data_IF_720217692799
#
_entry.id   IF_720217692799
#
_cell.length_a   1.000
_cell.length_b   1.000
_cell.length_c   1.000
_cell.angle_alpha   90.00
_cell.angle_beta   90.00
_cell.angle_gamma   90.00
#
_symmetry.space_group_name_H-M   'P 1'
#
loop_
_entity.id
_entity.type
_entity.pdbx_description
1 polymer ?
#
# COMPACT_ATOMS: atom_id res chain seq x y z
N UNK A 1 2.42 9.84 27.81
CA UNK A 1 2.08 12.05 27.34
C UNK A 1 1.11 12.38 28.52
N UNK A 2 1.60 12.60 29.49
CA UNK A 2 0.66 12.76 30.46
C UNK A 2 -0.50 14.57 30.33
N UNK A 3 -1.13 14.58 29.19
CA UNK A 3 -1.82 15.81 29.16
C UNK A 3 -2.63 15.77 29.59
N UNK A 4 -3.07 16.77 30.33
CA UNK A 4 -4.29 17.08 30.68
C UNK A 4 -5.39 16.92 29.87
N UNK A 5 -7.13 16.04 30.63
CA UNK A 5 -7.69 15.55 30.15
C UNK A 5 -8.69 17.01 29.42
N UNK A 6 -8.68 18.22 29.89
CA UNK A 6 -9.17 19.37 29.49
C UNK A 6 -8.20 19.96 28.33
N UNK A 7 -7.17 19.76 28.48
CA UNK A 7 -6.36 20.41 27.93
C UNK A 7 -5.90 19.63 26.10
N UNK A 8 -6.52 18.13 26.31
CA UNK A 8 -6.89 17.36 25.51
C UNK A 8 -8.33 17.44 24.47
N UNK A 9 -9.33 17.78 25.20
CA UNK A 9 -10.54 18.05 24.59
C UNK A 9 -10.36 19.49 24.36
N UNK A 10 -9.89 20.09 24.62
CA UNK A 10 -9.96 21.70 23.89
C UNK A 10 -9.04 21.54 22.63
N UNK A 11 -7.85 20.77 22.46
CA UNK A 11 -7.34 20.61 21.46
C UNK A 11 -7.94 19.99 20.11
N UNK A 12 -8.62 19.02 20.85
CA UNK A 12 -9.60 18.12 19.79
C UNK A 12 -10.67 18.64 19.11
N UNK A 13 -11.45 19.94 20.13
CA UNK A 13 -12.51 20.61 20.00
C UNK A 13 -11.74 22.29 18.67
N UNK A 14 -10.89 22.44 18.93
CA UNK A 14 -10.09 23.48 18.01
C UNK A 14 -10.19 22.80 16.49
N UNK A 15 -9.33 21.43 16.56
CA UNK A 15 -9.12 20.56 15.29
C UNK A 15 -10.59 20.53 14.64
N UNK A 16 -11.88 20.32 15.18
CA UNK A 16 -13.00 19.95 14.98
C UNK A 16 -13.52 21.45 13.98
N UNK A 17 -13.32 22.24 14.61
CA UNK A 17 -13.82 23.53 14.28
C UNK A 17 -12.90 24.07 13.21
N UNK A 18 -11.45 23.95 13.29
CA UNK A 18 -11.01 24.05 11.79
C UNK A 18 -10.60 23.05 10.32
N UNK A 19 -11.46 21.94 10.74
CA UNK A 19 -11.38 21.02 10.06
C UNK A 19 -12.66 20.88 9.01
N UNK A 20 -12.51 21.01 7.38
CA UNK A 20 -14.08 21.12 6.62
C UNK A 20 -14.54 19.00 6.66
N UNK A 21 -13.73 18.45 6.54
CA UNK A 21 -13.88 17.49 6.35
C UNK A 21 -14.05 16.68 7.63
N UNK A 22 -15.09 15.19 7.68
CA UNK A 22 -15.83 14.28 8.73
C UNK A 22 -14.77 12.88 8.66
N UNK A 23 -14.52 12.61 9.68
CA UNK A 23 -13.70 11.26 10.17
C UNK A 23 -14.94 10.59 10.77
N UNK A 24 -15.21 9.21 10.14
CA UNK A 24 -15.92 8.22 10.78
C UNK A 24 -14.82 7.08 11.50
N UNK A 25 -14.72 6.49 12.49
CA UNK A 25 -14.09 5.77 12.74
C UNK A 25 -15.12 4.26 13.30
N UNK A 26 -14.97 3.23 12.97
CA UNK A 26 -15.56 1.84 13.40
C UNK A 26 -14.58 0.60 13.27
N UNK A 27 -14.38 0.33 14.28
CA UNK A 27 -14.10 -0.62 15.12
C UNK A 27 -14.50 -2.50 14.50
N UNK A 28 -13.73 -3.22 14.04
CA UNK A 28 -14.96 -4.44 14.44
C UNK A 28 -13.59 -5.79 15.03
N UNK A 29 -13.90 -6.51 15.12
CA UNK A 29 -13.42 -7.63 16.23
C UNK A 29 -12.28 -8.39 15.03
N UNK A 30 -11.01 -9.30 15.02
CA UNK A 30 -10.09 -9.81 13.81
C UNK A 30 -11.26 -10.77 13.54
N UNK A 31 -11.15 -10.46 12.04
CA UNK A 31 -11.34 -12.02 11.24
C UNK A 31 -13.14 -12.02 11.08
N UNK A 32 -14.11 -10.97 11.75
CA UNK A 32 -15.66 -10.81 11.80
C UNK A 32 -16.06 -9.96 10.59
N UNK A 33 -15.41 -9.12 10.16
CA UNK A 33 -16.17 -8.05 9.13
C UNK A 33 -15.30 -8.60 7.52
N UNK A 34 -16.26 -8.38 6.64
CA UNK A 34 -15.87 -8.54 5.46
C UNK A 34 -17.20 -7.75 4.70
N UNK A 35 -17.02 -7.97 3.35
CA UNK A 35 -17.43 -6.57 2.05
C UNK A 35 -18.93 -6.28 2.74
N UNK A 36 -19.58 -7.47 2.79
CA UNK A 36 -21.27 -7.17 3.40
C UNK A 36 -21.35 -6.54 4.55
N UNK A 37 -20.19 -6.44 5.74
CA UNK A 37 -20.48 -5.77 6.98
C UNK A 37 -20.48 -4.25 6.71
N UNK A 38 -19.12 -3.95 5.58
CA UNK A 38 -18.65 -2.65 5.24
C UNK A 38 -19.98 -1.91 4.35
N UNK A 39 -20.42 -2.43 3.52
CA UNK A 39 -21.80 -1.96 2.75
C UNK A 39 -22.92 -2.04 3.55
N UNK A 40 -23.00 -2.93 4.42
CA UNK A 40 -24.23 -2.39 5.16
C UNK A 40 -24.39 -0.82 6.21
N UNK A 41 -22.81 -1.04 6.83
CA UNK A 41 -21.83 0.41 7.30
C UNK A 41 -22.40 1.58 6.09
N UNK A 42 -22.08 1.31 5.09
CA UNK A 42 -21.94 2.29 4.25
C UNK A 42 -23.26 2.79 3.79
N UNK A 43 -24.46 2.08 3.19
CA UNK A 43 -25.66 1.93 3.54
C UNK A 43 -26.35 2.96 4.20
N UNK A 44 -26.01 2.26 5.70
CA UNK A 44 -26.45 3.34 7.30
C UNK A 44 -26.00 5.00 7.41
N UNK A 45 -24.70 5.17 7.21
CA UNK A 45 -24.22 6.34 7.12
C UNK A 45 -25.12 7.09 6.49
N UNK A 46 -25.07 6.80 4.87
CA UNK A 46 -25.58 7.43 3.94
C UNK A 46 -27.32 7.88 4.49
N UNK A 47 -28.12 6.87 4.81
CA UNK A 47 -29.11 7.18 5.11
C UNK A 47 -29.63 7.50 6.06
N UNK A 48 -28.69 7.15 7.57
CA UNK A 48 -28.88 7.62 8.87
C UNK A 48 -28.14 9.10 8.98
N UNK A 49 -27.23 9.31 8.52
CA UNK A 49 -25.92 10.63 8.65
C UNK A 49 -26.22 11.37 7.56
N UNK A 50 -26.80 11.14 6.18
CA UNK A 50 -26.26 11.69 4.80
C UNK A 50 -25.07 12.04 4.39
N UNK A 51 -24.28 10.74 5.22
CA UNK A 51 -22.82 10.92 5.05
C UNK A 51 -21.81 9.30 4.12
N UNK A 52 -21.38 10.45 2.78
CA UNK A 52 -20.94 9.63 1.83
C UNK A 52 -19.15 9.79 1.95
N UNK A 53 -19.12 9.00 2.17
CA UNK A 53 -16.91 8.68 2.17
C UNK A 53 -16.64 8.87 0.92
N UNK A 54 -15.33 10.03 0.65
CA UNK A 54 -14.48 10.06 -0.70
C UNK A 54 -14.14 8.84 -0.48
N UNK A 55 -13.06 8.53 0.51
CA UNK A 55 -11.77 7.37 1.26
C UNK A 55 -12.62 6.56 2.22
N UNK A 56 -11.84 5.32 1.77
CA UNK A 56 -12.24 4.23 3.03
C UNK A 56 -10.86 4.02 3.14
N UNK A 57 -10.50 3.87 4.22
CA UNK A 57 -9.21 2.95 4.74
C UNK A 57 -9.72 1.98 5.62
N UNK A 58 -9.00 0.74 5.31
CA UNK A 58 -9.45 -0.41 5.67
C UNK A 58 -7.79 -1.06 6.84
N UNK A 59 -7.76 -0.97 7.83
CA UNK A 59 -6.84 -1.34 8.82
C UNK A 59 -6.76 -2.95 9.89
N UNK A 60 -5.99 -3.76 8.91
CA UNK A 60 -5.54 -3.92 7.74
C UNK A 60 -6.68 -5.15 6.81
N UNK A 61 -6.44 -5.57 6.01
CA UNK A 61 -6.72 -6.69 4.38
C UNK A 61 -6.72 -8.11 4.96
N UNK A 62 -5.51 -8.37 5.81
CA UNK A 62 -5.33 -10.14 6.03
C UNK A 62 -5.94 -9.97 7.68
N UNK A 63 -6.46 -9.32 7.90
CA UNK A 63 -7.66 -9.76 9.29
C UNK A 63 -9.23 -9.24 8.73
N UNK A 64 -9.66 -9.37 7.47
CA UNK A 64 -10.89 -9.43 7.33
C UNK A 64 -10.86 -10.76 7.12
N UNK A 65 -12.52 -10.90 7.19
CA UNK A 65 -13.00 -12.37 7.06
C UNK A 65 -13.68 -12.13 5.05
N UNK A 66 -14.03 -13.16 4.60
CA UNK A 66 -14.30 -13.14 3.06
C UNK A 66 -15.72 -13.50 3.21
N UNK A 67 -16.80 -13.07 2.30
CA UNK A 67 -18.80 -13.50 1.97
C UNK A 67 -18.34 -14.49 1.73
N UNK A 68 -17.15 -15.29 0.97
CA UNK A 68 -17.37 -16.19 0.32
C UNK A 68 -17.45 -17.68 0.82
N UNK A 69 -16.52 -17.49 2.07
CA UNK A 69 -16.10 -18.75 3.06
C UNK A 69 -16.95 -18.82 4.10
N UNK A 70 -17.57 -19.83 4.61
CA UNK A 70 -18.20 -20.17 6.29
C UNK A 70 -16.85 -20.02 6.72
N UNK A 71 -17.13 -19.65 7.97
CA UNK A 71 -16.35 -19.90 9.35
C UNK A 71 -15.80 -21.91 9.45
N UNK A 72 -14.28 -22.16 9.61
CA UNK A 72 -13.93 -23.75 9.48
C UNK A 72 -14.10 -24.42 8.08
N UNK A 73 -14.37 -23.19 6.97
CA UNK A 73 -13.57 -23.93 5.61
C UNK A 73 -12.45 -23.80 5.68
N UNK A 74 -11.91 -25.39 5.08
CA UNK A 74 -9.93 -25.28 4.98
C UNK A 74 -9.89 -24.56 3.77
N UNK A 75 -9.93 -22.99 3.85
CA UNK A 75 -9.30 -22.18 2.79
C UNK A 75 -7.81 -21.77 3.36
N UNK A 76 -7.09 -22.34 2.23
CA UNK A 76 -5.48 -21.81 2.23
C UNK A 76 -5.67 -19.92 2.12
N UNK A 77 -4.79 -19.53 3.10
CA UNK A 77 -4.14 -18.04 2.95
C UNK A 77 -4.36 -17.36 2.01
N UNK A 78 -3.57 -17.48 0.91
CA UNK A 78 -3.82 -17.75 -0.29
C UNK A 78 -5.00 -17.08 -0.85
N UNK A 79 -5.86 -18.13 -1.28
CA UNK A 79 -7.56 -18.16 -1.69
C UNK A 79 -8.11 -16.94 -0.48
N UNK A 80 -7.77 -17.18 0.63
CA UNK A 80 -8.63 -15.92 1.40
C UNK A 80 -8.38 -14.83 1.32
N UNK A 81 -6.91 -13.90 1.24
CA UNK A 81 -6.10 -13.00 1.07
C UNK A 81 -7.26 -12.40 -0.73
N UNK A 82 -6.62 -13.35 -1.70
CA UNK A 82 -7.35 -12.72 -2.93
C UNK A 82 -9.23 -12.56 -2.93
N UNK A 83 -9.75 -13.37 -2.10
CA UNK A 83 -10.88 -13.27 -2.17
C UNK A 83 -11.45 -12.04 -1.35
N UNK A 84 -10.54 -11.85 -0.47
CA UNK A 84 -10.93 -10.50 0.38
C UNK A 84 -10.86 -8.87 -0.13
N UNK A 85 -9.70 -9.33 -1.41
CA UNK A 85 -8.93 -8.29 -2.29
C UNK A 85 -10.26 -8.06 -3.12
N UNK A 86 -10.60 -9.02 -3.95
CA UNK A 86 -11.52 -9.11 -5.18
C UNK A 86 -13.09 -8.48 -4.47
N UNK A 87 -13.26 -8.91 -3.07
CA UNK A 87 -14.66 -7.99 -2.86
C UNK A 87 -14.22 -6.66 -2.21
N UNK A 88 -13.38 -6.34 -1.63
CA UNK A 88 -13.23 -5.26 -1.66
C UNK A 88 -12.90 -4.03 -2.62
N UNK A 89 -12.57 -4.36 -3.80
CA UNK A 89 -12.30 -3.89 -5.25
C UNK A 89 -14.02 -3.78 -5.63
N UNK A 90 -14.63 -4.63 -5.26
CA UNK A 90 -16.31 -4.71 -5.89
C UNK A 90 -16.96 -3.87 -5.16
N UNK A 91 -16.83 -3.66 -3.86
CA UNK A 91 -17.15 -2.31 -3.02
C UNK A 91 -16.78 -1.07 -3.20
N UNK A 92 -15.74 -1.04 -4.04
CA UNK A 92 -15.13 0.45 -4.13
C UNK A 92 -15.75 0.95 -5.57
N UNK A 93 -16.14 -0.23 -6.45
CA UNK A 93 -16.49 0.04 -7.87
C UNK A 93 -18.19 -0.08 -7.45
N UNK A 94 -18.80 -0.44 -6.76
CA UNK A 94 -20.45 0.00 -6.09
C UNK A 94 -20.86 1.32 -5.61
N UNK A 95 -19.40 1.37 -4.88
CA UNK A 95 -19.87 2.60 -4.13
C UNK A 95 -19.23 4.02 -4.64
N UNK A 96 -18.26 4.07 -6.04
CA UNK A 96 -17.51 4.38 -6.44
C UNK A 96 -16.39 5.64 -5.57
N UNK A 97 -15.84 4.62 -4.66
CA UNK A 97 -15.22 5.51 -3.51
C UNK A 97 -13.93 4.20 -3.66
N UNK A 98 -12.48 5.02 -3.71
CA UNK A 98 -11.35 4.46 -3.93
C UNK A 98 -11.25 3.86 -2.10
N UNK A 99 -10.50 2.31 -2.07
CA UNK A 99 -10.42 1.74 -0.59
C UNK A 99 -8.94 1.85 -0.68
N UNK A 100 -8.19 2.06 0.25
CA UNK A 100 -6.75 2.07 0.75
C UNK A 100 -6.72 0.63 1.81
N UNK A 101 -5.47 -0.07 1.83
CA UNK A 101 -5.58 -1.12 3.11
C UNK A 101 -3.95 -1.17 2.65
N UNK A 102 -3.60 -1.89 3.68
CA UNK A 102 -2.07 -2.63 3.82
C UNK A 102 -2.04 -4.03 4.15
N UNK A 103 -1.37 -4.90 3.37
CA UNK A 103 -1.28 -5.86 3.91
C UNK A 103 0.60 -6.45 4.08
N UNK A 104 0.79 -7.58 4.84
CA UNK A 104 2.23 -7.70 5.51
C UNK A 104 3.07 -8.22 4.49
N UNK A 105 4.31 -8.31 3.96
CA UNK A 105 5.46 -8.69 3.37
C UNK A 105 5.25 -10.10 3.60
N UNK A 106 5.73 -11.26 2.51
CA UNK A 106 6.21 -12.80 3.50
C UNK A 106 7.51 -12.55 4.05
N UNK A 107 7.95 -13.61 4.61
CA UNK A 107 8.69 -14.07 5.49
C UNK A 107 9.88 -13.48 4.67
N UNK A 108 10.12 -14.32 3.55
CA UNK A 108 11.43 -13.60 2.64
C UNK A 108 11.94 -12.38 2.14
N UNK A 109 10.40 -11.87 2.02
CA UNK A 109 10.57 -9.80 2.02
C UNK A 109 10.86 -9.46 3.29
N UNK A 110 10.54 -10.07 4.66
CA UNK A 110 10.88 -9.49 5.97
C UNK A 110 12.42 -9.26 6.28
N UNK A 111 13.44 -8.15 6.16
CA UNK A 111 14.61 -8.36 5.91
C UNK A 111 15.49 -8.16 5.09
N UNK A 112 15.00 -8.02 3.92
CA UNK A 112 15.26 -7.41 2.24
C UNK A 112 15.43 -5.71 2.33
N UNK A 113 16.34 -4.93 1.99
CA UNK A 113 16.38 -4.44 1.25
C UNK A 113 15.79 -3.60 0.45
N UNK A 114 15.20 -4.63 -0.32
CA UNK A 114 14.37 -4.93 -1.61
C UNK A 114 13.53 -5.22 -1.68
N UNK A 115 12.02 -5.32 -1.72
CA UNK A 115 10.93 -5.69 -1.99
C UNK A 115 10.06 -5.80 -3.08
N UNK A 116 9.77 -6.75 -3.54
CA UNK A 116 9.26 -6.51 -5.11
C UNK A 116 7.63 -7.43 -4.97
N UNK A 117 7.06 -7.05 -5.58
CA UNK A 117 5.98 -7.57 -6.08
C UNK A 117 5.71 -9.34 -5.32
N UNK A 118 6.47 -9.83 -5.52
CA UNK A 118 6.29 -11.46 -5.33
C UNK A 118 6.56 -11.52 -3.74
N UNK A 119 6.96 -10.34 -3.15
CA UNK A 119 7.60 -10.43 -1.73
C UNK A 119 5.89 -9.68 -0.82
N UNK A 120 4.66 -9.29 -1.24
CA UNK A 120 3.66 -9.43 -0.84
C UNK A 120 2.81 -10.37 -0.46
N UNK A 121 2.77 -10.78 0.92
CA UNK A 121 2.20 -11.67 1.37
C UNK A 121 1.12 -12.76 0.38
N UNK A 122 1.91 -13.99 0.37
CA UNK A 122 0.97 -15.04 -0.01
C UNK A 122 -0.01 -15.23 -1.14
N UNK A 123 0.08 -14.28 -1.98
CA UNK A 123 -0.99 -14.03 -3.07
C UNK A 123 -0.01 -13.07 -3.74
N UNK A 124 -0.30 -13.82 -5.15
CA UNK A 124 0.08 -13.55 -7.23
C UNK A 124 -1.68 -12.60 -7.10
N UNK A 125 -2.59 -13.12 -6.33
CA UNK A 125 -4.00 -12.59 -6.71
C UNK A 125 -4.07 -11.17 -6.17
N UNK A 126 -3.42 -10.72 -5.11
CA UNK A 126 -3.58 -8.92 -4.41
C UNK A 126 -2.62 -8.28 -5.39
N UNK A 127 -1.32 -8.36 -6.13
CA UNK A 127 -1.17 -7.59 -7.09
C UNK A 127 -2.04 -7.57 -8.21
N UNK A 128 -2.71 -8.58 -8.03
CA UNK A 128 -3.75 -9.10 -9.80
C UNK A 128 -3.93 -7.99 -9.70
N UNK A 129 -5.40 -7.86 -8.52
CA UNK A 129 -6.65 -7.49 -7.73
C UNK A 129 -6.06 -5.53 -7.77
N UNK A 130 -5.22 -4.83 -7.44
CA UNK A 130 -4.63 -3.78 -6.38
C UNK A 130 -4.24 -2.98 -7.92
N UNK A 131 -4.79 -1.43 -7.91
CA UNK A 131 -4.25 -0.67 -8.94
C UNK A 131 -3.50 -0.08 -8.22
N UNK A 132 -3.03 0.42 -7.39
CA UNK A 132 -1.78 1.46 -7.55
C UNK A 132 -1.27 0.32 -5.58
N UNK A 133 -0.21 -0.05 -5.79
CA UNK A 133 0.56 -0.73 -4.71
C UNK A 133 2.08 0.19 -4.31
N UNK A 134 2.21 0.48 -3.12
CA UNK A 134 3.78 0.81 -2.66
C UNK A 134 4.13 0.08 -1.37
N UNK A 135 5.53 -0.10 -1.25
CA UNK A 135 6.20 -1.23 0.04
C UNK A 135 6.91 0.10 0.67
N UNK A 136 6.74 -0.12 2.07
CA UNK A 136 7.61 0.73 2.86
C UNK A 136 8.13 -0.31 3.73
N UNK A 137 9.70 0.22 3.54
CA UNK A 137 10.83 -0.21 3.26
C UNK A 137 11.44 0.71 4.52
N UNK A 138 11.72 -0.23 5.74
CA UNK A 138 12.38 0.14 7.03
C UNK A 138 14.08 -0.56 7.10
N UNK A 139 14.75 0.19 7.13
CA UNK A 139 16.65 -0.37 7.39
C UNK A 139 16.88 0.13 8.55
N UNK A 140 17.71 -0.29 9.45
CA UNK A 140 18.48 0.16 10.43
C UNK A 140 18.63 1.67 10.45
N UNK A 141 19.86 1.96 8.99
CA UNK A 141 20.26 3.23 8.60
C UNK A 141 19.22 4.56 8.20
N UNK A 142 18.18 3.70 8.03
CA UNK A 142 16.98 4.91 7.76
C UNK A 142 15.92 5.01 8.96
N UNK A 143 16.15 3.96 9.54
CA UNK A 143 15.69 4.42 10.92
C UNK A 143 16.32 5.21 12.16
N UNK A 144 17.57 5.40 12.25
CA UNK A 144 18.79 5.98 12.92
C UNK A 144 18.81 7.59 12.01
N UNK A 145 18.07 7.62 10.76
CA UNK A 145 17.64 9.06 10.34
C UNK A 145 16.50 9.61 10.41
N UNK A 146 15.30 8.79 10.86
CA UNK A 146 14.10 9.13 10.74
C UNK A 146 13.17 9.19 9.67
N UNK A 147 13.53 8.24 8.96
CA UNK A 147 13.66 8.16 7.53
C UNK A 147 12.28 6.86 7.06
N UNK A 148 11.99 6.48 6.07
CA UNK A 148 11.23 5.16 5.53
C UNK A 148 11.43 5.57 3.85
N UNK A 149 11.54 4.32 3.04
CA UNK A 149 11.97 4.36 1.55
C UNK A 149 10.38 3.76 1.27
N UNK A 150 9.68 4.57 0.44
CA UNK A 150 8.63 4.08 -0.31
C UNK A 150 9.16 3.38 -1.88
N UNK A 151 8.68 2.21 -1.67
CA UNK A 151 9.07 1.81 -3.41
C UNK A 151 7.57 1.85 -3.96
N UNK A 152 7.18 2.24 -5.33
CA UNK A 152 6.40 2.18 -5.99
C UNK A 152 6.32 0.80 -6.54
N UNK A 153 5.60 -0.64 -6.67
CA UNK A 153 5.64 -1.94 -6.75
C UNK A 153 4.19 -2.10 -8.01
N UNK A 154 3.12 -1.12 -8.06
CA UNK A 154 2.56 -1.69 -9.27
C UNK A 154 1.73 -0.07 -9.39
N UNK A 155 1.57 0.66 -10.66
CA UNK A 155 0.43 1.46 -10.71
C UNK A 155 0.40 1.37 -12.22
N UNK A 156 -1.73 1.83 -12.02
CA UNK A 156 -1.83 0.70 -13.49
C UNK A 156 -2.15 2.32 -14.11
N UNK A 157 -1.89 3.68 -13.53
CA UNK A 157 -2.16 4.90 -13.49
C UNK A 157 -1.38 5.82 -14.79
N UNK A 158 -0.08 5.29 -14.05
CA UNK A 158 1.08 5.97 -14.79
C UNK A 158 1.92 5.18 -15.53
N UNK A 159 3.43 5.34 -15.69
CA UNK A 159 4.79 5.08 -15.50
C UNK A 159 5.25 3.98 -14.49
N UNK A 160 5.36 3.15 -13.85
CA UNK A 160 5.56 2.35 -12.60
C UNK A 160 7.47 2.72 -12.60
N UNK A 161 8.01 3.26 -13.24
CA UNK A 161 9.17 3.42 -13.48
C UNK A 161 9.45 5.16 -13.10
N UNK A 162 8.73 5.90 -13.01
CA UNK A 162 8.40 7.43 -13.02
C UNK A 162 8.92 7.46 -11.45
N UNK A 163 9.43 8.11 -10.43
CA UNK A 163 9.50 8.21 -9.14
C UNK A 163 9.69 6.56 -8.39
N UNK A 164 10.14 5.84 -8.92
CA UNK A 164 10.13 3.91 -8.66
C UNK A 164 10.57 3.83 -7.15
N UNK A 165 10.84 5.02 -6.63
CA UNK A 165 11.64 4.63 -5.13
C UNK A 165 11.87 6.43 -4.59
N UNK A 166 11.43 6.87 -3.45
CA UNK A 166 11.52 7.91 -2.74
C UNK A 166 11.62 7.62 -1.34
N UNK A 167 12.46 8.63 -0.49
CA UNK A 167 12.53 8.66 1.09
C UNK A 167 11.42 9.41 1.54
N UNK A 168 10.89 9.05 2.63
CA UNK A 168 10.12 10.15 3.42
C UNK A 168 10.45 10.06 4.50
N UNK A 169 10.36 11.26 5.24
CA UNK A 169 10.56 11.47 6.93
C UNK A 169 9.67 10.83 7.70
N UNK A 170 9.87 10.40 9.43
CA UNK A 170 8.52 9.60 9.51
C UNK A 170 9.05 10.37 11.34
N UNK A 171 7.90 11.03 11.65
CA UNK A 171 8.18 11.22 13.27
C UNK A 171 6.59 10.98 13.86
N UNK A 172 7.45 9.53 14.72
CA UNK A 172 7.10 8.51 14.93
C UNK A 172 6.17 9.12 16.25
N UNK A 173 6.56 10.05 17.46
CA UNK A 173 5.59 10.95 18.23
C UNK A 173 4.61 11.34 17.73
N UNK A 174 4.75 11.93 16.23
CA UNK A 174 3.51 12.60 15.79
C UNK A 174 2.57 12.05 14.92
N UNK A 175 2.90 10.61 14.79
CA UNK A 175 2.13 9.80 13.51
C UNK A 175 2.07 10.63 11.97
N UNK A 176 3.30 10.95 12.18
CA UNK A 176 3.50 11.99 10.93
C UNK A 176 4.89 11.91 9.55
N UNK A 177 4.26 11.58 8.61
CA UNK A 177 5.50 12.10 7.14
C UNK A 177 5.37 13.13 7.32
N UNK A 178 6.71 13.10 6.66
CA UNK A 178 7.07 15.05 6.01
C UNK A 178 7.93 14.67 4.95
N UNK A 179 7.73 14.85 3.94
CA UNK A 179 8.96 15.73 2.60
C UNK A 179 10.55 15.42 3.32
N UNK A 180 10.96 14.99 2.59
CA UNK A 180 12.77 15.03 2.95
C UNK A 180 13.27 15.80 1.87
N UNK A 181 14.33 16.20 2.22
CA UNK A 181 15.20 17.15 1.60
C UNK A 181 15.74 16.81 0.46
N UNK A 182 16.01 17.25 -0.58
CA UNK A 182 16.78 16.29 -1.84
C UNK A 182 17.65 16.05 -2.45
N UNK A 183 18.41 15.99 -1.45
CA UNK A 183 19.76 15.18 -0.48
C UNK A 183 19.39 13.87 -0.59
N UNK A 184 18.72 13.72 0.22
CA UNK A 184 18.11 12.47 1.02
C UNK A 184 17.72 11.23 -0.68
N UNK A 185 16.95 11.84 -1.79
CA UNK A 185 16.66 11.36 -2.64
C UNK A 185 17.63 10.84 -3.67
N UNK A 186 18.73 11.46 -3.51
CA UNK A 186 20.26 11.22 -4.37
C UNK A 186 20.34 9.80 -4.17
N UNK A 187 21.16 9.93 -3.18
CA UNK A 187 21.66 8.35 -3.03
C UNK A 187 21.08 7.41 -3.05
N UNK A 188 19.67 7.11 -3.44
CA UNK A 188 18.96 6.34 -3.94
C UNK A 188 19.14 6.31 -5.37
N UNK A 189 19.26 7.30 -6.18
CA UNK A 189 19.36 7.26 -7.96
C UNK A 189 21.12 6.37 -7.80
N UNK A 190 22.05 6.19 -7.17
CA UNK A 190 23.27 6.05 -7.20
C UNK A 190 23.37 4.23 -6.87
N UNK A 191 22.22 3.59 -6.30
CA UNK A 191 22.76 2.49 -5.57
C UNK A 191 21.85 1.29 -6.64
N UNK A 192 22.27 0.80 -7.91
CA UNK A 192 21.34 0.37 -8.62
C UNK A 192 21.36 0.15 -9.76
N UNK A 193 21.92 0.69 -10.95
CA UNK A 193 21.34 1.09 -11.97
C UNK A 193 22.66 0.97 -13.10
N UNK A 194 23.73 1.21 -12.80
CA UNK A 194 25.28 1.64 -13.61
C UNK A 194 26.22 -0.17 -13.85
N UNK A 195 25.73 -0.80 -12.92
CA UNK A 195 26.66 -1.89 -12.91
C UNK A 195 26.23 -3.24 -14.26
N UNK A 196 25.00 -3.59 -14.99
CA UNK A 196 24.82 -4.07 -15.67
C UNK A 196 24.48 -3.65 -16.97
N UNK A 197 25.12 -2.50 -17.54
CA UNK A 197 24.71 -1.71 -19.48
C UNK A 197 26.06 -1.66 -19.70
N UNK A 198 27.36 -2.39 -18.70
CA UNK A 198 28.81 -2.18 -19.65
C UNK A 198 29.37 -3.20 -20.46
N UNK A 199 28.98 -4.42 -20.52
CA UNK A 199 29.83 -5.62 -20.58
C UNK A 199 28.74 -6.06 -21.93
N UNK A 200 27.68 -5.64 -22.75
CA UNK A 200 27.05 -6.49 -23.57
C UNK A 200 27.50 -5.78 -25.08
N UNK A 201 28.47 -4.68 -25.32
CA UNK A 201 28.90 -3.64 -26.74
C UNK A 201 29.66 -5.27 -27.72
N UNK A 202 30.49 -5.56 -27.13
CA UNK A 202 32.04 -5.79 -27.70
C UNK A 202 31.80 -7.13 -28.47
N UNK A 203 30.40 -8.20 -28.77
CA UNK A 203 30.76 -9.52 -28.74
C UNK A 203 29.62 -9.40 -30.08
N UNK A 204 29.06 -8.19 -31.05
CA UNK A 204 28.45 -8.66 -32.29
C UNK A 204 29.21 -9.81 -33.21
N UNK A 205 28.89 -10.83 -33.58
CA UNK A 205 29.86 -11.22 -35.16
C UNK A 205 28.98 -10.93 -36.35
N UNK A 206 29.92 -10.12 -37.13
CA UNK A 206 29.48 -9.38 -37.96
C UNK A 206 28.92 -10.61 -38.82
N UNK A 207 27.80 -10.99 -39.20
CA UNK A 207 27.55 -12.29 -40.12
C UNK A 207 27.08 -11.01 -41.46
N UNK A 208 28.27 -11.94 -42.35
CA UNK A 208 28.27 -11.53 -43.80
C UNK A 208 26.98 -12.43 -44.65
N UNK A 209 25.93 -11.49 -45.56
CA UNK A 209 24.83 -11.78 -46.09
C UNK A 209 25.45 -11.85 -47.64
N UNK A 210 26.82 -12.81 -47.83
CA UNK A 210 27.02 -12.99 -48.69
C UNK A 210 26.74 -14.74 -49.20
N UNK A 211 25.72 -15.04 -49.76
CA UNK A 211 25.23 -16.34 -50.37
C UNK A 211 24.29 -16.91 -50.76
N UNK A 212 23.12 -15.78 -51.08
CA UNK A 212 21.81 -16.03 -51.20
C UNK A 212 21.54 -15.90 -52.94
N UNK A 213 21.77 -16.97 -54.02
CA UNK A 213 21.54 -16.59 -55.06
C UNK A 213 19.79 -17.24 -55.54
N UNK A 214 19.35 -16.57 -56.18
CA UNK A 214 17.54 -16.45 -56.23
C UNK A 214 18.14 -17.25 -57.71
#
# INVERSE_FOLDING_TARGET
TDLPKTTFENKVTKLAKKTQGSLIIKEYPTASAHSGHFKALLNELALKKSFRPDIIFIDYLNICSSSRFRGGSNVNSYTLVKSIAEELRGLAVEFNVPIVSATQTTRSGYGSSDVELTDTSESFGLPATADLMFALISTEELEGLGQLMVKQLKNRYNDPTIYKRFIVGIDRAKMRLYDCEQSAQNDILDSGQDEEYNDYEDKKPKKSFEGFKF
#
